data_IF_903590482386
#
_entry.id   IF_903590482386
#
_cell.length_a   1.000
_cell.length_b   1.000
_cell.length_c   1.000
_cell.angle_alpha   90.00
_cell.angle_beta   90.00
_cell.angle_gamma   90.00
#
_symmetry.space_group_name_H-M   'P 1'
#
loop_
_entity.id
_entity.type
_entity.pdbx_description
1 polymer ?
#
# COMPACT_ATOMS: atom_id res chain seq x y z
N UNK A 1 -4.70 -80.54 26.52
CA UNK A 1 -5.80 -80.73 25.85
C UNK A 1 -5.60 -79.44 25.02
N UNK A 2 -5.08 -79.31 23.91
CA UNK A 2 -5.39 -79.37 22.52
C UNK A 2 -6.27 -77.98 22.26
N UNK A 3 -6.60 -76.93 21.37
CA UNK A 3 -5.45 -77.20 19.85
C UNK A 3 -4.94 -75.74 19.92
N UNK A 4 -4.03 -75.89 18.25
CA UNK A 4 -3.68 -75.00 17.61
C UNK A 4 -4.25 -74.27 17.03
N UNK A 5 -4.25 -72.47 16.95
CA UNK A 5 -4.63 -72.14 15.32
C UNK A 5 -3.73 -71.01 14.74
N UNK A 6 -3.55 -70.66 13.48
CA UNK A 6 -2.74 -69.60 13.25
C UNK A 6 -3.52 -68.85 12.47
N UNK A 7 -3.29 -67.76 12.48
CA UNK A 7 -3.82 -66.50 11.63
C UNK A 7 -3.08 -65.74 11.34
N UNK A 8 -2.67 -65.68 10.52
CA UNK A 8 -1.77 -64.71 9.67
C UNK A 8 -2.91 -62.97 9.38
N UNK A 9 -2.00 -62.25 9.72
CA UNK A 9 -2.76 -61.32 9.93
C UNK A 9 -1.18 -60.09 9.21
N UNK A 10 -1.01 -59.77 7.74
CA UNK A 10 -0.50 -59.30 7.08
C UNK A 10 0.17 -58.30 7.58
N UNK A 11 1.85 -57.82 7.34
CA UNK A 11 2.54 -56.60 7.67
C UNK A 11 2.04 -55.45 5.98
N UNK A 12 1.28 -54.80 7.20
CA UNK A 12 1.20 -53.81 5.64
C UNK A 12 2.14 -52.46 6.12
N UNK A 13 2.66 -52.72 4.78
CA UNK A 13 3.80 -51.87 4.63
C UNK A 13 3.46 -50.00 4.46
N UNK A 14 3.36 -49.72 5.07
CA UNK A 14 2.98 -48.17 5.39
C UNK A 14 4.18 -47.62 4.95
N UNK A 15 4.37 -47.37 3.55
CA UNK A 15 4.64 -46.39 2.97
C UNK A 15 4.96 -44.99 3.39
N UNK A 16 6.35 -45.16 4.84
CA UNK A 16 6.70 -43.62 5.16
C UNK A 16 6.67 -42.96 3.87
N UNK A 17 5.81 -42.11 3.21
CA UNK A 17 5.72 -40.82 2.67
C UNK A 17 6.26 -39.46 3.73
N UNK A 18 7.45 -39.33 3.76
CA UNK A 18 8.13 -38.23 4.58
C UNK A 18 6.76 -37.53 4.58
N UNK A 19 6.86 -37.31 6.41
CA UNK A 19 5.87 -36.14 6.88
C UNK A 19 7.25 -35.04 6.96
N UNK A 20 6.58 -34.45 5.24
CA UNK A 20 7.33 -33.06 5.65
C UNK A 20 6.96 -32.55 6.71
N UNK A 21 8.38 -32.45 7.75
CA UNK A 21 8.41 -31.33 8.44
C UNK A 21 8.38 -29.73 8.06
N UNK A 22 6.85 -29.51 8.62
CA UNK A 22 6.28 -28.09 8.56
C UNK A 22 7.82 -27.88 9.44
N UNK A 23 8.71 -27.33 8.81
CA UNK A 23 9.91 -26.20 9.21
C UNK A 23 9.00 -24.69 10.16
N UNK A 24 8.99 -24.98 10.96
CA UNK A 24 8.21 -24.20 12.36
C UNK A 24 8.77 -22.48 12.13
N UNK A 25 10.22 -22.88 12.24
CA UNK A 25 11.03 -21.70 12.38
C UNK A 25 10.75 -21.17 11.14
N UNK A 26 11.06 -21.58 10.22
CA UNK A 26 10.71 -20.63 8.38
C UNK A 26 9.53 -19.93 8.35
N UNK A 27 8.31 -20.22 9.00
CA UNK A 27 6.96 -19.76 9.38
C UNK A 27 7.07 -18.36 9.69
N UNK A 28 6.31 -17.45 8.99
CA UNK A 28 6.80 -15.95 9.42
C UNK A 28 5.66 -15.85 10.75
N UNK A 29 6.50 -15.01 11.69
CA UNK A 29 5.99 -15.05 13.28
C UNK A 29 4.44 -14.96 13.19
N UNK A 30 3.24 -15.56 13.92
CA UNK A 30 1.81 -14.89 14.04
C UNK A 30 1.60 -13.40 14.16
N UNK A 31 2.52 -13.00 14.78
CA UNK A 31 2.48 -11.42 15.41
C UNK A 31 2.83 -10.19 13.93
N UNK A 32 4.03 -11.35 12.73
CA UNK A 32 4.39 -10.80 11.69
C UNK A 32 3.49 -10.85 10.68
N UNK A 33 2.05 -11.42 10.58
CA UNK A 33 1.24 -11.79 10.26
C UNK A 33 0.11 -11.31 10.32
N UNK A 34 -0.02 -10.74 11.27
CA UNK A 34 -1.43 -9.77 11.87
C UNK A 34 -0.75 -8.92 11.60
N UNK A 35 0.39 -8.52 11.91
CA UNK A 35 0.68 -6.94 11.31
C UNK A 35 0.87 -6.32 10.01
N UNK A 36 1.30 -7.38 9.24
CA UNK A 36 1.44 -7.09 7.89
C UNK A 36 -0.09 -7.04 7.07
N UNK A 37 -1.24 -7.98 7.63
CA UNK A 37 -2.86 -7.81 7.48
C UNK A 37 -3.14 -6.26 8.17
N UNK A 38 -2.49 -5.77 9.26
CA UNK A 38 -2.70 -4.61 9.47
C UNK A 38 -2.48 -3.46 8.14
N UNK A 39 -1.06 -3.74 7.71
CA UNK A 39 -0.91 -2.37 6.90
C UNK A 39 -1.24 -2.33 5.75
N UNK A 40 -1.74 -3.63 5.02
CA UNK A 40 -2.28 -3.48 4.07
C UNK A 40 -4.01 -2.81 4.20
N UNK A 41 -4.35 -3.42 5.24
CA UNK A 41 -6.11 -2.88 5.28
C UNK A 41 -5.77 -1.39 5.86
N UNK A 42 -4.88 -0.67 5.86
CA UNK A 42 -4.73 0.73 6.16
C UNK A 42 -4.63 1.11 4.99
N UNK A 43 -3.90 0.56 4.00
CA UNK A 43 -3.28 0.97 2.85
C UNK A 43 -4.49 0.85 2.14
N UNK A 44 -5.12 -0.19 2.27
CA UNK A 44 -6.75 -0.33 1.49
C UNK A 44 -7.99 0.32 1.60
N UNK A 45 -7.96 1.19 2.72
CA UNK A 45 -8.86 1.86 3.63
C UNK A 45 -8.28 3.65 2.92
N UNK A 46 -6.91 4.13 2.76
CA UNK A 46 -6.43 5.00 2.19
C UNK A 46 -6.92 4.80 0.89
N UNK A 47 -6.18 4.19 0.19
CA UNK A 47 -6.85 3.97 -1.34
C UNK A 47 -8.44 3.99 -1.70
N UNK A 48 -9.20 3.52 -0.90
CA UNK A 48 -10.55 3.17 -0.63
C UNK A 48 -11.23 4.93 -0.55
N UNK A 49 -10.31 5.98 0.63
CA UNK A 49 -10.44 7.40 0.49
C UNK A 49 -10.15 8.48 -0.61
N UNK A 50 -9.67 7.92 -1.69
CA UNK A 50 -8.93 8.49 -2.53
C UNK A 50 -9.65 8.65 -3.91
N UNK A 51 -10.12 7.11 -3.69
CA UNK A 51 -11.63 6.90 -5.00
C UNK A 51 -12.51 7.68 -4.64
N UNK A 52 -12.52 7.45 -3.66
CA UNK A 52 -14.17 8.36 -2.73
C UNK A 52 -13.89 9.92 -2.66
N UNK A 53 -12.98 10.11 -2.12
CA UNK A 53 -12.57 11.83 -2.23
C UNK A 53 -12.28 12.57 -3.55
N UNK A 54 -11.42 11.34 -4.80
CA UNK A 54 -10.93 11.88 -6.12
C UNK A 54 -9.46 11.96 -5.91
N UNK A 55 -8.73 12.16 -7.06
CA UNK A 55 -7.70 12.90 -6.80
C UNK A 55 -7.39 14.13 -6.34
N UNK A 56 -5.96 14.46 -5.55
CA UNK A 56 -5.74 15.65 -5.63
C UNK A 56 -5.48 16.55 -6.57
N UNK A 57 -5.67 17.85 -7.04
CA UNK A 57 -6.02 18.53 -8.05
C UNK A 57 -5.24 19.72 -7.98
N UNK A 58 -4.40 19.82 -9.10
CA UNK A 58 -3.35 20.87 -9.16
C UNK A 58 -3.70 21.60 -10.29
N UNK A 59 -3.10 23.08 -10.12
CA UNK A 59 -3.22 23.93 -11.32
C UNK A 59 -2.25 23.22 -12.47
N UNK A 60 -2.87 23.44 -13.73
CA UNK A 60 -1.96 23.30 -15.10
C UNK A 60 -0.42 23.49 -14.85
N UNK A 61 0.26 22.26 -14.59
CA UNK A 61 1.71 22.37 -15.11
C UNK A 61 2.25 22.76 -13.38
N UNK A 62 1.90 22.74 -12.67
CA UNK A 62 2.20 23.50 -11.37
C UNK A 62 1.80 22.16 -10.27
N UNK A 63 2.55 22.24 -9.20
CA UNK A 63 2.42 21.76 -7.56
C UNK A 63 1.77 22.35 -7.00
N UNK A 64 0.91 23.16 -7.16
CA UNK A 64 0.19 24.04 -6.67
C UNK A 64 -0.96 23.80 -6.54
N UNK A 65 -2.12 23.35 -5.25
CA UNK A 65 -3.22 22.78 -4.98
C UNK A 65 -4.34 23.58 -6.47
N UNK A 66 -5.04 23.36 -6.55
CA UNK A 66 -6.27 23.96 -6.91
C UNK A 66 -7.27 23.64 -6.26
N UNK A 67 -8.27 25.09 -6.02
CA UNK A 67 -9.12 24.55 -4.99
C UNK A 67 -9.98 23.23 -4.96
N UNK A 68 -10.27 22.90 -3.26
CA UNK A 68 -11.07 21.84 -3.17
C UNK A 68 -10.65 20.72 -2.57
N UNK A 69 -9.33 20.76 -2.57
CA UNK A 69 -8.36 20.25 -1.98
C UNK A 69 -8.59 19.31 -0.18
N UNK A 70 -9.57 20.65 0.38
CA UNK A 70 -9.61 20.43 2.20
C UNK A 70 -10.52 18.66 2.52
N UNK A 71 -11.11 18.53 1.66
CA UNK A 71 -12.16 17.54 1.67
C UNK A 71 -10.78 16.16 1.87
N UNK A 72 -10.04 16.10 0.32
CA UNK A 72 -9.34 15.16 -0.14
C UNK A 72 -8.25 14.75 1.35
N UNK A 73 -7.86 16.06 1.86
CA UNK A 73 -6.35 15.80 3.27
C UNK A 73 -7.43 15.25 4.31
N UNK A 74 -8.38 16.56 4.78
CA UNK A 74 -9.05 15.65 6.17
C UNK A 74 -9.90 14.35 5.81
N UNK A 75 -9.64 13.82 4.87
CA UNK A 75 -10.33 12.61 4.47
C UNK A 75 -9.02 11.35 4.79
N UNK A 76 -8.16 11.60 4.45
CA UNK A 76 -6.15 11.08 4.65
C UNK A 76 -6.50 11.25 6.09
N UNK A 77 -6.68 12.01 6.62
CA UNK A 77 -5.86 12.70 7.66
C UNK A 77 -6.97 11.85 9.08
N UNK A 78 -8.22 11.50 8.79
CA UNK A 78 -9.46 10.70 9.43
C UNK A 78 -8.89 9.44 9.49
N UNK A 79 -8.52 8.78 8.33
CA UNK A 79 -7.75 7.51 8.02
C UNK A 79 -7.11 7.24 8.99
N UNK A 80 -5.68 8.07 8.97
CA UNK A 80 -4.78 7.39 9.60
C UNK A 80 -4.61 8.25 10.54
N UNK A 81 -5.53 8.57 11.59
CA UNK A 81 -5.93 9.21 13.24
C UNK A 81 -6.49 7.76 13.65
N UNK A 82 -7.63 7.54 12.96
CA UNK A 82 -8.06 6.17 13.67
C UNK A 82 -7.86 4.96 13.49
N UNK A 83 -6.51 4.66 12.78
CA UNK A 83 -5.42 3.70 12.69
C UNK A 83 -4.72 4.14 13.53
N UNK A 84 -3.81 5.01 13.47
CA UNK A 84 -2.68 5.78 14.46
C UNK A 84 -2.49 5.07 15.86
N UNK A 85 -3.21 4.90 16.98
CA UNK A 85 -2.79 3.79 17.70
C UNK A 85 -2.32 2.11 17.64
N UNK A 86 -2.85 1.78 17.10
CA UNK A 86 -2.81 0.68 16.23
C UNK A 86 -1.20 0.33 15.75
N UNK A 87 -1.35 1.31 14.46
CA UNK A 87 0.37 1.06 13.68
C UNK A 87 1.55 1.66 14.85
N UNK A 88 1.16 2.41 15.58
CA UNK A 88 2.39 2.90 16.18
C UNK A 88 2.91 2.19 17.03
N UNK A 89 1.98 0.96 17.98
CA UNK A 89 2.15 0.30 18.40
C UNK A 89 2.93 -1.00 17.80
N UNK A 90 2.71 -1.59 16.41
CA UNK A 90 3.16 -2.66 15.82
C UNK A 90 4.03 -2.14 14.77
N UNK A 91 4.50 -1.00 14.55
CA UNK A 91 5.46 -0.25 12.97
C UNK A 91 6.39 0.76 14.03
N UNK A 92 7.42 0.54 14.55
CA UNK A 92 8.18 2.11 14.85
C UNK A 92 9.02 2.92 14.11
N UNK A 93 9.01 2.47 13.24
CA UNK A 93 9.47 3.30 11.82
C UNK A 93 8.50 3.58 10.94
N UNK A 94 6.78 3.58 11.45
CA UNK A 94 5.99 3.91 9.96
C UNK A 94 6.58 4.98 9.96
N UNK A 95 6.00 5.55 8.26
CA UNK A 95 6.04 6.75 7.80
C UNK A 95 4.81 6.62 6.83
N UNK A 96 4.60 7.96 6.25
CA UNK A 96 3.92 8.08 5.29
C UNK A 96 4.59 8.05 4.05
N UNK A 97 3.96 7.36 2.72
CA UNK A 97 4.61 7.55 1.23
C UNK A 97 3.45 8.60 0.69
N UNK A 98 4.10 9.30 -0.27
CA UNK A 98 3.06 10.30 -0.92
C UNK A 98 4.03 10.03 -2.43
N UNK A 99 3.39 9.23 -3.34
CA UNK A 99 4.28 9.08 -4.84
C UNK A 99 3.41 9.90 -5.61
N UNK A 100 3.69 10.68 -6.20
CA UNK A 100 3.45 11.75 -7.40
C UNK A 100 3.55 10.85 -8.70
N UNK A 101 2.50 11.40 -9.35
CA UNK A 101 2.56 10.62 -11.26
C UNK A 101 1.83 11.87 -12.12
N UNK A 102 2.36 11.82 -13.26
CA UNK A 102 1.94 12.97 -14.12
C UNK A 102 1.14 12.13 -15.09
N UNK A 103 0.63 12.79 -16.44
CA UNK A 103 0.62 12.15 -17.63
C UNK A 103 1.67 12.06 -18.49
N UNK A 104 1.36 11.84 -19.67
CA UNK A 104 2.39 11.22 -20.80
C UNK A 104 3.03 13.04 -21.27
N UNK A 105 2.46 13.54 -20.82
CA UNK A 105 2.73 14.98 -22.01
C UNK A 105 4.35 15.44 -21.18
N UNK A 106 5.18 15.82 -22.27
CA UNK A 106 6.25 16.50 -21.95
C UNK A 106 7.65 15.57 -21.55
N UNK A 107 8.67 15.98 -21.17
CA UNK A 107 9.74 14.92 -21.04
C UNK A 107 9.95 14.16 -19.57
N UNK A 108 10.36 12.94 -19.72
CA UNK A 108 10.51 12.49 -18.70
C UNK A 108 11.67 12.94 -16.93
N UNK A 109 12.48 13.69 -17.53
CA UNK A 109 12.78 14.73 -16.62
C UNK A 109 12.12 15.54 -15.94
N UNK A 110 11.25 16.18 -17.11
CA UNK A 110 10.22 17.49 -16.82
C UNK A 110 9.33 16.73 -15.27
N UNK A 111 8.71 15.46 -16.04
CA UNK A 111 7.56 14.78 -15.43
C UNK A 111 8.08 14.29 -13.71
N UNK A 112 8.97 13.99 -13.71
CA UNK A 112 9.95 13.70 -12.94
C UNK A 112 9.95 14.72 -11.78
N UNK A 113 10.40 15.79 -11.89
CA UNK A 113 10.78 16.86 -11.10
C UNK A 113 9.25 17.55 -10.59
N UNK A 114 8.29 17.35 -11.60
CA UNK A 114 6.79 17.57 -11.61
C UNK A 114 5.95 17.13 -10.41
N UNK A 115 5.77 15.78 -10.59
CA UNK A 115 5.82 14.51 -9.98
C UNK A 115 6.47 14.46 -8.33
N UNK A 116 7.41 15.05 -8.02
CA UNK A 116 8.24 14.76 -6.89
C UNK A 116 7.54 16.49 -6.03
N UNK A 117 7.66 17.38 -6.56
CA UNK A 117 6.76 18.91 -6.08
C UNK A 117 5.29 18.41 -5.86
N UNK A 118 4.83 18.09 -6.24
CA UNK A 118 3.49 17.47 -6.04
C UNK A 118 3.43 16.81 -4.92
N UNK A 119 4.16 15.42 -4.52
CA UNK A 119 4.14 14.35 -3.51
C UNK A 119 4.42 15.27 -2.41
N UNK A 120 5.35 16.47 -2.72
CA UNK A 120 5.87 17.54 -1.42
C UNK A 120 4.62 18.23 -1.02
N UNK A 121 4.04 18.50 -2.01
CA UNK A 121 2.69 19.50 -1.53
C UNK A 121 1.81 18.83 -0.95
N UNK A 122 1.34 17.50 -1.20
CA UNK A 122 1.07 16.46 -0.34
C UNK A 122 1.39 16.32 1.21
N UNK A 123 2.50 15.84 1.05
CA UNK A 123 3.12 15.90 2.46
C UNK A 123 2.87 17.23 3.23
N UNK A 124 3.39 17.92 2.92
CA UNK A 124 3.40 19.76 3.58
C UNK A 124 2.15 19.72 3.95
N UNK A 125 1.32 19.36 3.33
CA UNK A 125 -0.62 19.88 3.65
C UNK A 125 -1.35 19.05 4.79
N UNK A 126 -0.64 17.72 4.05
CA UNK A 126 -1.09 16.94 5.47
C UNK A 126 -0.35 17.37 7.11
N UNK A 127 0.81 17.33 6.87
CA UNK A 127 1.84 18.24 7.94
C UNK A 127 1.26 19.11 8.65
N UNK A 128 0.72 20.24 7.39
CA UNK A 128 0.39 21.39 8.56
C UNK A 128 -0.97 21.23 9.29
N UNK A 129 -2.31 20.51 8.65
CA UNK A 129 -2.89 20.01 9.11
C UNK A 129 -3.14 18.96 10.14
N UNK A 130 -1.57 18.77 10.76
CA UNK A 130 -1.70 17.81 11.95
C UNK A 130 -1.15 16.34 11.94
N UNK A 131 -0.53 15.95 10.60
CA UNK A 131 -0.08 14.60 10.69
C UNK A 131 1.23 14.94 11.12
N UNK A 132 1.16 13.34 12.37
CA UNK A 132 2.19 14.07 12.88
C UNK A 132 3.92 12.33 12.60
N UNK A 133 3.39 11.83 11.81
CA UNK A 133 3.97 11.31 10.79
C UNK A 133 4.94 11.54 9.78
N UNK A 134 6.52 10.50 10.22
CA UNK A 134 7.22 11.10 9.18
C UNK A 134 6.33 10.78 7.35
N UNK A 135 6.48 11.76 6.64
CA UNK A 135 6.36 11.71 4.77
C UNK A 135 7.37 12.01 4.10
N UNK A 136 7.45 10.85 3.56
CA UNK A 136 8.40 10.53 2.45
C UNK A 136 7.64 10.95 0.87
N UNK A 137 7.94 12.17 0.47
CA UNK A 137 7.90 12.33 -0.74
C UNK A 137 8.15 11.86 -2.16
N UNK A 138 7.92 11.11 -3.47
CA UNK A 138 7.99 9.99 -3.77
C UNK A 138 7.81 10.59 -5.47
N UNK A 139 8.81 11.20 -6.42
CA UNK A 139 8.02 11.47 -7.85
C UNK A 139 8.78 10.22 -8.56
N UNK A 140 7.58 9.79 -8.89
CA UNK A 140 7.74 8.61 -10.39
C UNK A 140 7.19 9.09 -11.89
N UNK A 141 6.76 10.27 -11.86
CA UNK A 141 6.75 11.06 -12.99
C UNK A 141 5.37 9.84 -14.17
N UNK A 142 5.76 9.75 -15.08
CA UNK A 142 4.84 9.24 -16.04
C UNK A 142 5.10 7.36 -16.66
N UNK A 143 5.92 7.29 -15.89
CA UNK A 143 6.77 5.83 -16.06
C UNK A 143 5.91 4.66 -15.41
N UNK A 144 4.61 4.90 -14.58
CA UNK A 144 3.91 3.95 -13.88
C UNK A 144 2.25 4.44 -14.56
N UNK A 145 1.77 4.77 -15.42
CA UNK A 145 0.35 5.46 -16.19
C UNK A 145 -0.81 4.12 -15.55
N UNK A 146 -1.82 4.70 -15.41
CA UNK A 146 -3.24 3.66 -14.84
C UNK A 146 -3.74 3.52 -16.18
N UNK A 147 -3.36 4.50 -17.38
CA UNK A 147 -4.20 4.15 -18.55
C UNK A 147 -3.54 4.43 -19.48
N UNK A 148 -3.19 3.59 -19.94
CA UNK A 148 -2.43 3.38 -21.44
C UNK A 148 -2.83 3.07 -22.78
N UNK A 149 -3.12 3.30 -23.63
CA UNK A 149 -2.62 4.55 -23.87
C UNK A 149 -3.58 5.51 -23.50
N UNK A 150 -2.58 6.94 -23.62
CA UNK A 150 -3.82 8.01 -23.15
C UNK A 150 -4.28 8.34 -24.47
N UNK A 151 -5.33 8.07 -24.59
CA UNK A 151 -6.32 8.33 -25.97
C UNK A 151 -7.26 9.76 -25.33
N UNK A 152 -7.48 10.30 -24.18
CA UNK A 152 -8.46 11.13 -23.92
C UNK A 152 -8.36 12.21 -22.63
N UNK A 153 -8.41 13.27 -22.90
CA UNK A 153 -8.44 14.27 -20.98
C UNK A 153 -8.76 13.70 -20.10
N UNK A 154 -9.48 12.78 -19.97
CA UNK A 154 -9.90 11.59 -18.90
C UNK A 154 -8.69 10.62 -18.64
N UNK A 155 -8.32 10.24 -19.55
CA UNK A 155 -7.06 8.98 -19.43
C UNK A 155 -5.64 9.67 -18.74
N UNK A 156 -5.16 10.95 -19.10
CA UNK A 156 -4.61 12.14 -18.97
C UNK A 156 -4.89 12.27 -16.92
N UNK A 157 -6.22 12.80 -17.00
CA UNK A 157 -6.72 12.97 -15.57
C UNK A 157 -6.00 12.18 -14.68
N UNK A 158 -6.57 10.31 -14.75
CA UNK A 158 -6.41 9.55 -14.21
C UNK A 158 -4.76 9.11 -13.75
N UNK A 159 -3.96 9.27 -14.62
CA UNK A 159 -2.18 9.65 -14.72
C UNK A 159 -1.82 10.66 -13.40
N UNK A 160 -2.54 11.55 -13.68
CA UNK A 160 -2.34 13.23 -12.78
C UNK A 160 -2.59 13.07 -11.49
N UNK A 161 -1.84 11.96 -10.63
CA UNK A 161 -2.43 11.57 -9.09
C UNK A 161 -1.43 11.49 -8.40
N UNK A 162 -1.59 11.84 -7.17
CA UNK A 162 -0.75 11.34 -6.30
C UNK A 162 -1.22 9.99 -4.80
N UNK A 163 -0.62 9.07 -4.66
CA UNK A 163 -1.19 8.07 -4.06
C UNK A 163 -0.33 7.82 -2.50
N UNK A 164 -1.32 7.78 -1.57
CA UNK A 164 -0.94 8.60 -0.40
C UNK A 164 -0.88 6.80 0.43
N UNK A 165 0.00 6.77 0.98
CA UNK A 165 0.46 5.22 1.72
C UNK A 165 1.03 5.35 2.99
N UNK A 166 1.06 4.05 3.98
CA UNK A 166 1.86 4.00 5.02
C UNK A 166 2.77 2.76 4.58
N UNK A 167 4.00 3.26 5.06
CA UNK A 167 4.98 2.34 5.37
C UNK A 167 5.87 2.44 5.95
N UNK A 168 6.75 1.12 6.46
CA UNK A 168 7.34 0.46 7.89
C UNK A 168 8.68 0.43 7.37
#
# INVERSE_FOLDING_TARGET
>A
MRLTTIVSAGLLMLSSSPVIALDLEKLPKIGEITNKSLLDNVNQSLAKQQINDGQFEFKTGKAEFAPGNDKRVKGLLKVLTEHSKRLKGAFPNLHVTAEGHTDSDGSAQTNQKLSLARANKVCAELKSKGMKLPCTPIGAGSGKPLASPEKSAADKQKNRRVLVQVAK
#
